data_IF_817248201701
#
_entry.id   IF_817248201701
#
_cell.length_a   1.000
_cell.length_b   1.000
_cell.length_c   1.000
_cell.angle_alpha   90.00
_cell.angle_beta   90.00
_cell.angle_gamma   90.00
#
_symmetry.space_group_name_H-M   'P 1'
#
loop_
_entity.id
_entity.type
_entity.pdbx_description
1 polymer ?
#
# COMPACT_ATOMS: atom_id res chain seq x y z
N UNK A 1 -12.37 -29.08 3.43
CA UNK A 1 -12.29 -27.72 2.76
C UNK A 1 -13.43 -26.38 3.55
N UNK A 2 -12.89 -25.45 3.74
CA UNK A 2 -13.43 -24.57 4.27
C UNK A 2 -14.66 -24.04 3.17
N UNK A 3 -15.88 -24.06 3.37
CA UNK A 3 -16.67 -23.23 2.68
C UNK A 3 -17.15 -21.82 2.42
N UNK A 4 -16.69 -21.32 1.14
CA UNK A 4 -16.34 -19.96 1.72
C UNK A 4 -17.40 -19.11 1.72
N UNK A 5 -17.49 -17.70 2.13
CA UNK A 5 -18.59 -16.96 2.67
C UNK A 5 -19.34 -16.92 1.59
N UNK A 6 -20.82 -16.97 1.48
CA UNK A 6 -21.55 -16.67 0.43
C UNK A 6 -22.25 -15.70 0.30
N UNK A 7 -21.96 -14.42 0.75
CA UNK A 7 -21.71 -13.36 0.75
C UNK A 7 -21.41 -12.33 -0.30
N UNK A 8 -21.68 -10.77 -0.68
CA UNK A 8 -21.77 -10.63 -1.46
C UNK A 8 -20.12 -10.02 -1.63
N UNK A 9 -19.15 -9.86 -2.51
CA UNK A 9 -17.90 -9.37 -2.66
C UNK A 9 -17.68 -8.22 -2.44
N UNK A 10 -17.62 -7.74 -1.04
CA UNK A 10 -17.28 -6.27 -1.20
C UNK A 10 -16.06 -5.89 -0.81
N UNK A 11 -15.38 -4.57 -1.25
CA UNK A 11 -13.88 -3.97 -1.32
C UNK A 11 -13.74 -4.00 0.14
N UNK A 12 -13.14 -3.83 0.82
CA UNK A 12 -13.17 -3.29 2.58
C UNK A 12 -11.37 -2.78 2.57
N UNK A 13 -11.03 -1.71 1.13
CA UNK A 13 -10.29 -1.11 1.19
C UNK A 13 -9.97 -0.42 0.01
N UNK A 14 -9.44 0.80 0.34
CA UNK A 14 -9.02 1.88 -1.16
C UNK A 14 -7.68 1.01 -1.08
N UNK A 15 -7.77 2.05 -2.96
CA UNK A 15 -6.93 1.68 -4.12
C UNK A 15 -5.83 2.52 -3.65
N UNK A 16 -4.72 2.17 -3.55
CA UNK A 16 -3.32 3.19 -4.43
C UNK A 16 -2.26 2.71 -5.14
N UNK A 17 -1.41 3.83 -5.39
CA UNK A 17 -0.27 3.12 -6.50
C UNK A 17 0.84 3.65 -6.09
N UNK A 18 1.71 2.18 -6.23
CA UNK A 18 2.88 2.71 -5.83
C UNK A 18 3.77 3.21 -7.04
N UNK A 19 4.25 4.69 -6.46
CA UNK A 19 4.95 5.36 -7.71
C UNK A 19 6.61 5.65 -7.77
N UNK A 20 6.72 4.96 -6.46
CA UNK A 20 8.25 4.12 -6.37
C UNK A 20 9.10 4.61 -4.92
N UNK A 21 10.05 4.87 -4.82
CA UNK A 21 11.17 5.35 -3.71
C UNK A 21 11.20 6.60 -3.51
N UNK A 22 10.99 7.31 -2.36
CA UNK A 22 12.08 8.44 -2.02
C UNK A 22 13.38 8.74 -2.78
N UNK A 23 13.33 9.74 -3.20
CA UNK A 23 14.75 9.93 -4.23
C UNK A 23 14.97 11.39 -4.26
N UNK A 24 16.32 11.21 -4.68
CA UNK A 24 16.43 12.78 -5.18
C UNK A 24 16.29 13.02 -6.52
N UNK A 25 17.38 14.07 -7.03
CA UNK A 25 17.61 14.02 -8.59
C UNK A 25 18.47 12.88 -9.11
N UNK A 26 19.32 12.46 -8.47
CA UNK A 26 19.94 11.26 -8.54
C UNK A 26 20.09 9.97 -7.68
N UNK A 27 19.83 10.35 -6.59
CA UNK A 27 19.93 9.09 -5.16
C UNK A 27 18.10 8.86 -5.05
N UNK A 28 18.20 7.47 -4.87
CA UNK A 28 16.78 6.62 -4.41
C UNK A 28 16.97 5.97 -3.18
N UNK A 29 16.19 5.92 -2.37
CA UNK A 29 16.03 5.78 -1.10
C UNK A 29 15.12 4.67 -1.07
N UNK A 30 15.05 3.22 -0.79
CA UNK A 30 14.64 2.02 -1.07
C UNK A 30 13.64 1.76 0.34
N UNK A 31 14.08 2.34 1.77
CA UNK A 31 13.56 2.11 2.78
C UNK A 31 12.18 3.38 2.90
N UNK A 32 11.96 3.84 2.17
CA UNK A 32 10.29 4.70 1.81
C UNK A 32 10.09 4.50 1.11
N UNK A 33 8.45 4.21 0.47
CA UNK A 33 8.30 4.55 -0.34
C UNK A 33 7.14 5.24 -0.85
N UNK A 34 6.89 5.59 -2.08
CA UNK A 34 6.08 7.24 -2.30
C UNK A 34 4.28 6.49 -2.67
N UNK A 35 3.34 6.29 -2.55
CA UNK A 35 2.29 5.63 -2.96
C UNK A 35 1.15 6.84 -3.10
N UNK A 36 0.46 6.80 -4.40
CA UNK A 36 -0.73 7.47 -4.43
C UNK A 36 -1.98 6.87 -4.09
N UNK A 37 -2.29 7.63 -3.44
CA UNK A 37 -4.31 6.96 -2.77
C UNK A 37 -5.19 7.78 -3.50
N UNK A 38 -5.96 6.47 -4.39
CA UNK A 38 -6.87 7.15 -5.04
C UNK A 38 -8.01 7.97 -4.77
N UNK A 39 -8.44 9.14 -5.11
CA UNK A 39 -8.97 10.24 -4.66
C UNK A 39 -8.50 11.05 -2.93
N UNK A 40 -7.13 11.09 -3.36
CA UNK A 40 -7.05 12.21 -1.97
C UNK A 40 -6.27 12.96 -2.80
N UNK A 41 -6.28 13.91 -2.75
CA UNK A 41 -5.78 15.35 -3.64
C UNK A 41 -4.52 16.16 -2.60
N UNK A 42 -5.60 16.12 -1.52
CA UNK A 42 -4.77 17.82 -0.56
C UNK A 42 -3.63 16.87 0.50
N UNK A 43 -2.85 17.52 1.46
CA UNK A 43 -2.29 17.14 2.52
C UNK A 43 -2.91 16.85 3.96
N UNK A 44 -4.11 17.73 3.82
CA UNK A 44 -5.50 17.20 4.66
C UNK A 44 -5.76 16.19 4.54
N UNK A 45 -6.56 15.43 3.49
CA UNK A 45 -7.13 14.73 3.65
C UNK A 45 -5.89 13.19 3.91
N UNK A 46 -4.54 13.48 3.58
CA UNK A 46 -3.76 12.33 3.71
C UNK A 46 -3.63 12.24 5.38
N UNK A 47 -3.95 13.06 6.13
CA UNK A 47 -3.41 13.24 7.60
C UNK A 47 -4.81 12.39 8.17
N UNK A 48 -5.65 11.97 7.61
CA UNK A 48 -6.25 10.57 8.12
C UNK A 48 -6.44 9.19 7.95
N UNK A 49 -5.54 9.25 6.69
CA UNK A 49 -4.65 8.15 6.30
C UNK A 49 -3.37 7.91 7.38
N UNK A 50 -3.08 9.04 8.04
CA UNK A 50 -1.85 8.22 8.55
C UNK A 50 -1.70 7.41 9.96
N UNK A 51 -0.87 5.81 9.52
CA UNK A 51 -0.83 5.12 10.28
C UNK A 51 -1.84 3.62 9.89
N UNK A 52 -2.74 4.04 8.91
CA UNK A 52 -3.25 2.82 8.49
C UNK A 52 -2.74 2.00 7.52
N UNK A 53 -2.90 0.39 7.53
CA UNK A 53 -2.00 -0.46 7.34
C UNK A 53 -2.66 -0.68 6.28
N UNK A 54 -1.56 -1.06 4.86
CA UNK A 54 -2.05 -1.28 3.81
C UNK A 54 -1.14 -2.97 2.94
N UNK A 55 -1.00 -3.48 2.07
CA UNK A 55 -0.59 -4.57 1.84
C UNK A 55 -0.39 -4.27 0.33
N UNK A 56 0.65 -4.66 -0.36
CA UNK A 56 1.26 -5.34 -1.57
C UNK A 56 0.62 -6.51 -1.57
N UNK A 57 0.18 -7.09 -2.59
CA UNK A 57 -0.23 -8.23 -3.24
C UNK A 57 0.74 -8.92 -4.47
N UNK A 58 0.76 -10.13 -4.21
CA UNK A 58 1.80 -10.48 -5.66
C UNK A 58 1.20 -12.01 -5.73
N UNK A 59 1.70 -11.67 -6.88
CA UNK A 59 1.18 -13.81 -7.44
C UNK A 59 2.87 -14.04 -7.65
N UNK A 60 3.38 -15.46 -6.94
CA UNK A 60 4.40 -15.99 -7.39
C UNK A 60 4.00 -17.45 -7.83
N UNK A 61 4.73 -17.96 -9.11
CA UNK A 61 4.67 -19.08 -9.33
C UNK A 61 5.07 -20.37 -8.44
N UNK A 62 6.08 -20.35 -7.70
CA UNK A 62 5.85 -21.31 -6.26
C UNK A 62 5.12 -20.91 -5.39
N UNK A 63 4.14 -22.13 -4.91
CA UNK A 63 2.98 -21.94 -3.84
C UNK A 63 4.12 -22.14 -2.48
N UNK A 64 3.86 -21.11 -1.73
CA UNK A 64 4.16 -21.06 -0.50
C UNK A 64 3.00 -20.91 0.58
N UNK A 65 2.94 -21.65 1.77
CA UNK A 65 2.04 -21.60 2.89
C UNK A 65 0.47 -22.23 2.12
N UNK A 66 0.68 -22.58 1.04
CA UNK A 66 -0.55 -23.27 0.11
C UNK A 66 -1.42 -22.68 -1.00
N UNK A 67 -0.78 -21.40 -1.14
CA UNK A 67 -1.51 -20.13 -1.68
C UNK A 67 0.17 -19.47 -2.63
N UNK A 68 -0.12 -19.29 -3.86
CA UNK A 68 0.43 -18.14 -5.18
C UNK A 68 0.76 -17.11 -4.56
N UNK A 69 -0.20 -16.56 -3.49
CA UNK A 69 -0.30 -15.07 -3.49
C UNK A 69 0.22 -15.28 -1.76
N UNK A 70 1.23 -14.02 -2.07
CA UNK A 70 2.40 -13.37 -1.00
C UNK A 70 1.87 -12.03 -0.96
N UNK A 71 2.01 -11.35 0.08
CA UNK A 71 1.86 -10.07 0.24
C UNK A 71 2.89 -9.50 1.48
N UNK A 72 3.26 -7.74 1.42
CA UNK A 72 4.33 -7.23 1.95
C UNK A 72 3.30 -6.45 2.52
N UNK A 73 3.15 -6.15 3.72
CA UNK A 73 2.87 -5.71 5.05
C UNK A 73 3.46 -4.21 4.82
N UNK A 74 2.62 -2.91 4.95
CA UNK A 74 3.41 -1.92 5.54
C UNK A 74 2.23 -0.91 6.49
N UNK A 75 2.59 0.62 6.58
CA UNK A 75 1.72 1.71 6.79
C UNK A 75 2.04 2.67 6.42
N UNK A 76 0.91 3.41 5.95
CA UNK A 76 1.10 4.71 6.10
C UNK A 76 1.84 5.67 7.50
N UNK A 77 2.93 6.52 6.60
CA UNK A 77 3.45 7.63 8.08
C UNK A 77 3.66 8.59 7.79
N UNK A 78 3.59 9.30 7.05
CA UNK A 78 3.19 10.54 6.77
C UNK A 78 3.00 11.52 5.48
N UNK A 79 2.49 12.09 5.05
CA UNK A 79 2.04 12.85 3.69
C UNK A 79 3.55 13.42 3.03
N UNK A 80 3.79 13.79 1.41
CA UNK A 80 5.00 13.83 0.65
C UNK A 80 4.34 14.84 0.02
N UNK A 81 4.58 15.79 0.22
CA UNK A 81 4.45 17.28 -1.25
C UNK A 81 3.06 17.37 -0.86
N UNK A 82 2.17 18.13 -1.59
CA UNK A 82 1.19 18.85 -1.39
C UNK A 82 0.04 17.98 -2.66
N UNK A 83 0.34 16.70 -3.53
CA UNK A 83 -0.45 16.06 -4.20
C UNK A 83 -1.11 15.24 -3.65
N UNK A 84 -1.37 14.37 -2.72
CA UNK A 84 -2.13 14.16 -2.25
C UNK A 84 -1.48 12.53 -1.55
N UNK A 85 0.03 12.32 -2.40
CA UNK A 85 0.96 11.75 -1.97
C UNK A 85 1.19 11.09 -0.24
N UNK A 86 1.57 10.13 -0.43
CA UNK A 86 1.93 9.32 0.99
C UNK A 86 3.35 8.68 1.20
N UNK A 87 4.03 8.85 2.51
CA UNK A 87 5.26 8.22 2.22
C UNK A 87 5.02 6.60 3.20
N UNK A 88 5.47 5.54 2.75
CA UNK A 88 4.72 4.49 3.51
C UNK A 88 6.04 3.49 3.64
N UNK A 89 6.17 3.23 5.29
CA UNK A 89 7.47 2.12 5.56
C UNK A 89 6.37 1.01 5.47
N UNK A 90 7.29 -0.43 4.63
CA UNK A 90 6.76 -1.84 4.73
C UNK A 90 7.93 -2.96 5.67
N UNK A 91 7.26 -3.88 5.56
CA UNK A 91 8.12 -4.94 7.05
C UNK A 91 9.71 -5.26 5.83
N UNK A 92 8.97 -5.63 4.80
CA UNK A 92 10.92 -5.64 3.84
C UNK A 92 10.41 -4.39 2.41
N UNK A 93 11.39 -3.84 2.21
CA UNK A 93 11.38 -2.83 1.03
C UNK A 93 10.70 -3.38 0.33
N UNK A 94 9.68 -2.98 -0.98
CA UNK A 94 8.94 -3.11 -2.00
C UNK A 94 9.95 -3.76 -3.32
N UNK A 95 10.07 -4.08 -3.67
CA UNK A 95 10.73 -4.43 -4.94
C UNK A 95 10.36 -3.23 -6.17
N UNK A 96 11.23 -3.51 -6.89
CA UNK A 96 11.06 -2.05 -8.06
C UNK A 96 10.13 -2.63 -9.05
N UNK A 97 10.15 -3.77 -9.15
CA UNK A 97 8.95 -4.24 -10.25
C UNK A 97 7.83 -3.61 -9.84
N UNK A 98 7.02 -3.65 -8.13
CA UNK A 98 5.87 -2.84 -7.72
C UNK A 98 5.63 -1.53 -8.44
N UNK A 99 6.46 -0.85 -8.99
CA UNK A 99 6.45 0.67 -9.40
C UNK A 99 4.83 0.78 -10.56
N UNK A 100 4.28 1.11 -10.41
CA UNK A 100 2.92 1.52 -11.00
C UNK A 100 1.98 0.61 -10.78
N UNK A 101 2.53 -0.57 -9.90
CA UNK A 101 1.57 -1.54 -9.33
C UNK A 101 0.56 -1.05 -8.16
N UNK A 102 -0.96 -1.57 -7.97
CA UNK A 102 -1.70 -1.47 -6.98
C UNK A 102 -1.31 -1.92 -5.64
N UNK A 103 -1.52 -1.01 -4.77
CA UNK A 103 -1.78 -1.65 -3.36
C UNK A 103 -3.04 -1.17 -2.39
N UNK A 104 -3.32 -1.75 -1.72
CA UNK A 104 -4.23 -1.90 -0.87
C UNK A 104 -4.38 -1.09 0.73
N UNK A 105 -4.53 -0.08 0.93
CA UNK A 105 -5.01 0.79 1.73
C UNK A 105 -5.65 0.49 2.12
N UNK A 106 -5.59 0.07 3.83
CA UNK A 106 -6.86 -0.37 4.70
C UNK A 106 -7.75 0.83 5.40
N UNK A 107 -8.30 0.69 5.70
CA UNK A 107 -9.21 1.57 6.83
C UNK A 107 -8.92 1.51 8.71
N UNK A 108 -8.17 0.77 8.82
CA UNK A 108 -7.40 0.76 10.19
C UNK A 108 -5.99 0.24 10.48
N UNK A 109 -5.55 0.69 11.53
CA UNK A 109 -6.46 1.33 12.51
C UNK A 109 -7.24 2.52 12.51
N UNK A 110 -8.12 2.64 12.88
CA UNK A 110 -9.23 3.51 12.81
C UNK A 110 -8.88 4.38 14.13
N UNK A 111 -8.76 5.70 13.87
CA UNK A 111 -8.69 7.08 15.28
C UNK A 111 -9.88 7.86 14.79
N UNK A 112 -10.67 7.58 14.06
CA UNK A 112 -11.75 8.23 13.80
C UNK A 112 -13.06 8.07 15.07
#
# INVERSE_FOLDING_TARGET
MVKGRQGERVRLYVRGTILGYKRSKSNQYPNTSLIQIEGVNTTEEVTWYKGKRMAYIYKAKPKKNGSHYRCIWGKVTRPHGNSGVVRAKFTSNLPPKSMGMRVRVFMYPSNI
#
